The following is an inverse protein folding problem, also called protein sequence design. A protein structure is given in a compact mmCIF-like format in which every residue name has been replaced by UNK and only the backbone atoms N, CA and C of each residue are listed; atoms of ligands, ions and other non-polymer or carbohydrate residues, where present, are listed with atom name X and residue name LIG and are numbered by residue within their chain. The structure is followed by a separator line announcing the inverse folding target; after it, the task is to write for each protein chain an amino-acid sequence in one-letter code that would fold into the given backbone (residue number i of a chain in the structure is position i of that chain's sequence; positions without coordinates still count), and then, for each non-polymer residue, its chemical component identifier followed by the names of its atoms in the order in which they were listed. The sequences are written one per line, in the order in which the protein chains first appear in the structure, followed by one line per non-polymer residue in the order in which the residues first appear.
data_IF_137691193622
#
_entry.id   IF_137691193622
#
_cell.length_a   1.000
_cell.length_b   1.000
_cell.length_c   1.000
_cell.angle_alpha   90.00
_cell.angle_beta   90.00
_cell.angle_gamma   90.00
#
_symmetry.space_group_name_H-M   'P 1'
#
loop_
_entity.id
_entity.type
_entity.pdbx_description
1 polymer ?
#
# COMPACT_ATOMS: atom_id res chain seq x y z
N UNK A 1 -4.69 9.41 8.93
CA UNK A 1 -5.53 8.42 7.84
C UNK A 1 -5.87 6.97 9.08
N UNK A 2 -7.13 7.00 8.66
CA UNK A 2 -7.57 5.28 9.10
C UNK A 2 -6.94 4.51 8.16
N UNK A 3 -6.48 3.39 8.62
CA UNK A 3 -5.80 1.99 7.90
C UNK A 3 -7.23 0.84 7.90
N UNK A 4 -7.17 0.64 6.49
CA UNK A 4 -8.22 -0.52 6.56
C UNK A 4 -7.27 -1.74 5.57
N UNK A 5 -7.48 -2.97 5.73
CA UNK A 5 -7.26 -3.94 5.02
C UNK A 5 -7.97 -4.91 4.01
N UNK A 6 -8.12 -5.47 3.25
CA UNK A 6 -8.60 -5.90 2.36
C UNK A 6 -8.86 -7.46 2.73
N UNK A 7 -9.29 -8.25 2.21
CA UNK A 7 -9.59 -9.29 2.55
C UNK A 7 -8.20 -10.25 1.73
N UNK A 8 -8.29 -10.01 0.17
CA UNK A 8 -7.12 -10.30 -0.31
C UNK A 8 -5.73 -9.64 0.27
N UNK A 9 -5.70 -8.77 0.12
CA UNK A 9 -4.56 -7.77 1.45
C UNK A 9 -4.08 -8.76 2.62
N UNK A 10 -5.02 -9.21 3.29
CA UNK A 10 -4.82 -9.90 4.70
C UNK A 10 -4.33 -11.69 4.14
N UNK A 11 -4.44 -12.36 3.09
CA UNK A 11 -4.32 -13.13 2.51
C UNK A 11 -2.77 -12.88 1.93
N UNK A 12 -2.27 -11.94 1.46
CA UNK A 12 -0.91 -11.77 0.85
C UNK A 12 -0.13 -11.50 2.39
N UNK A 13 -0.91 -10.99 3.13
CA UNK A 13 0.54 -10.54 4.80
C UNK A 13 1.06 -12.09 5.10
N UNK A 14 -0.24 -13.01 5.14
CA UNK A 14 -0.38 -14.44 5.49
C UNK A 14 1.13 -14.98 4.93
N UNK A 15 1.39 -14.71 3.68
CA UNK A 15 2.44 -15.23 3.00
C UNK A 15 3.71 -14.98 3.45
N UNK A 16 3.92 -13.83 4.14
CA UNK A 16 5.42 -12.91 4.11
C UNK A 16 5.40 -13.72 6.27
N UNK A 17 6.84 -13.57 6.24
CA UNK A 17 7.36 -13.82 7.88
C UNK A 17 6.86 -13.25 8.29
N UNK A 18 7.08 -13.78 9.58
CA UNK A 18 6.68 -12.56 10.91
C UNK A 18 7.39 -11.27 10.93
N UNK A 19 8.69 -11.41 10.61
CA UNK A 19 9.77 -9.93 10.47
C UNK A 19 9.08 -8.88 9.20
N UNK A 20 9.08 -9.71 8.33
CA UNK A 20 8.05 -9.04 6.89
C UNK A 20 6.88 -8.54 7.85
N UNK A 21 5.78 -9.29 7.79
CA UNK A 21 4.53 -8.83 8.44
C UNK A 21 5.08 -7.41 9.30
N UNK A 22 5.76 -7.03 10.32
CA UNK A 22 5.64 -6.30 10.96
C UNK A 22 6.28 -5.19 9.97
N UNK A 23 7.50 -5.78 9.07
CA UNK A 23 8.10 -4.54 8.72
C UNK A 23 6.89 -3.24 7.56
N UNK A 24 6.26 -4.33 7.24
CA UNK A 24 5.54 -3.86 6.49
C UNK A 24 4.47 -3.30 6.89
N UNK A 25 3.86 -3.62 8.04
CA UNK A 25 2.63 -2.94 9.26
C UNK A 25 3.26 -1.14 9.12
N UNK A 26 4.39 -1.38 10.12
CA UNK A 26 4.90 -0.12 10.07
C UNK A 26 5.13 1.19 8.90
N UNK A 27 5.53 0.21 8.00
CA UNK A 27 5.51 0.86 6.51
C UNK A 27 4.65 1.50 5.80
N UNK A 28 3.80 0.92 6.62
CA UNK A 28 1.87 1.37 6.29
C UNK A 28 1.74 2.08 7.08
N UNK A 29 1.75 2.59 8.36
CA UNK A 29 1.12 3.42 9.13
C UNK A 29 2.46 4.66 8.67
N UNK A 30 3.55 4.74 8.68
CA UNK A 30 4.65 5.64 8.13
C UNK A 30 3.64 5.96 6.91
N UNK A 31 3.42 5.48 5.97
CA UNK A 31 2.70 5.56 4.74
C UNK A 31 0.91 6.61 4.92
N UNK A 32 0.87 5.91 6.20
CA UNK A 32 -0.75 6.49 6.48
C UNK A 32 -0.77 7.91 7.04
N UNK A 33 0.52 8.46 7.66
CA UNK A 33 0.61 9.63 8.15
C UNK A 33 1.09 10.59 7.67
N UNK A 34 2.09 10.07 6.25
CA UNK A 34 3.46 10.92 5.57
C UNK A 34 2.45 11.07 4.26
N UNK A 35 1.58 10.43 4.00
CA UNK A 35 0.86 10.10 2.08
C UNK A 35 1.38 11.39 1.20
N UNK A 36 0.85 12.68 2.17
CA UNK A 36 0.97 13.87 1.03
C UNK A 36 2.89 14.13 0.26
N UNK A 37 3.40 13.65 1.50
CA UNK A 37 5.20 14.08 1.71
C UNK A 37 5.17 12.91 0.35
N UNK A 38 4.97 12.12 0.57
CA UNK A 38 5.21 10.69 -0.31
C UNK A 38 4.60 10.56 -1.51
N UNK A 39 3.58 11.20 -1.71
CA UNK A 39 3.50 11.31 -2.92
C UNK A 39 4.41 12.45 -3.51
N UNK A 40 4.37 13.42 -3.11
CA UNK A 40 5.02 15.19 -3.92
C UNK A 40 6.35 14.50 -3.90
N UNK A 41 7.19 13.50 -3.05
CA UNK A 41 8.42 12.94 -3.29
C UNK A 41 8.40 11.93 -4.07
N UNK A 42 7.48 11.12 -4.92
CA UNK A 42 7.65 9.92 -5.57
C UNK A 42 8.08 9.14 -5.71
N UNK A 43 7.27 9.01 -3.98
CA UNK A 43 7.62 7.45 -3.49
C UNK A 43 6.51 6.62 -3.20
N UNK A 44 5.66 7.61 -3.77
CA UNK A 44 3.88 6.71 -4.00
C UNK A 44 4.00 7.28 -5.08
N UNK A 45 3.08 6.24 -6.44
CA UNK A 45 2.69 6.38 -7.35
C UNK A 45 1.70 6.34 -7.96
N UNK A 46 1.09 6.93 -8.69
CA UNK A 46 -0.57 7.29 -8.73
C UNK A 46 -0.76 6.05 -10.00
N UNK A 47 -1.51 5.10 -9.89
CA UNK A 47 -1.63 4.67 -11.35
C UNK A 47 -2.72 4.94 -12.21
N UNK A 48 -2.44 5.17 -13.59
CA UNK A 48 -2.91 6.19 -14.10
C UNK A 48 -4.18 5.39 -15.30
N UNK A 49 -3.90 4.03 -15.20
CA UNK A 49 -4.89 3.18 -15.79
C UNK A 49 -6.30 3.75 -15.29
N UNK A 50 -7.27 3.49 -16.28
CA UNK A 50 -8.90 4.08 -16.43
C UNK A 50 -9.38 2.95 -14.88
N UNK A 51 -8.83 1.98 -15.11
CA UNK A 51 -9.30 0.98 -14.24
C UNK A 51 -8.75 0.85 -12.93
N UNK A 52 -7.92 1.65 -12.46
CA UNK A 52 -7.01 2.19 -11.35
C UNK A 52 -7.78 3.51 -10.42
N UNK A 53 -8.29 3.71 -10.99
CA UNK A 53 -8.56 5.31 -10.15
C UNK A 53 -8.57 5.17 -9.15
N UNK A 54 -7.72 6.67 -8.54
CA UNK A 54 -7.61 6.88 -7.19
C UNK A 54 -6.69 5.49 -6.08
N UNK A 55 -6.09 5.06 -7.36
CA UNK A 55 -5.49 3.69 -6.43
C UNK A 55 -3.81 4.10 -6.81
N UNK A 56 -3.22 3.76 -6.26
CA UNK A 56 -1.56 4.26 -5.63
C UNK A 56 -0.35 3.38 -5.39
N UNK A 57 0.96 2.99 -5.24
CA UNK A 57 1.55 2.05 -5.21
C UNK A 57 2.77 2.33 -4.56
N UNK A 58 2.91 1.82 -3.39
CA UNK A 58 3.95 2.37 -2.53
C UNK A 58 5.08 1.18 -2.14
N UNK A 59 6.28 1.75 -2.24
CA UNK A 59 7.52 0.20 -2.41
C UNK A 59 7.99 0.36 -1.24
N UNK A 60 8.34 -1.31 -0.45
CA UNK A 60 9.08 -1.30 0.50
C UNK A 60 9.96 -2.25 0.52
N UNK A 61 11.14 -1.56 0.82
CA UNK A 61 12.80 -2.11 0.93
C UNK A 61 12.91 -2.36 -0.95
N UNK A 62 12.22 -1.70 -1.64
CA UNK A 62 12.51 -2.31 -2.95
C UNK A 62 12.11 -3.47 -3.44
N UNK A 63 11.31 -4.29 -3.05
CA UNK A 63 11.16 -5.65 -3.21
C UNK A 63 9.69 -5.71 -3.16
N UNK A 64 8.92 -4.96 -1.57
CA UNK A 64 7.65 -5.02 -1.64
C UNK A 64 6.79 -4.25 -2.33
N UNK A 65 5.68 -4.59 -2.78
CA UNK A 65 5.01 -3.59 -3.35
C UNK A 65 2.98 -3.59 -2.30
N UNK A 66 2.90 -2.40 -2.20
CA UNK A 66 1.72 -2.26 -1.53
C UNK A 66 1.00 -1.10 -2.55
N UNK A 67 -0.37 -1.93 -2.89
CA UNK A 67 -1.64 -1.42 -3.71
C UNK A 67 -2.44 -1.31 -2.64
N UNK A 68 -2.68 0.19 -2.52
CA UNK A 68 -3.99 0.94 -1.93
C UNK A 68 -4.39 2.25 -3.02
N UNK A 69 -5.79 2.35 -1.68
CA UNK A 69 -6.96 3.53 -2.66
C UNK A 69 -6.68 4.25 -1.47
N UNK A 70 -7.35 5.53 -1.88
CA UNK A 70 -8.15 7.27 -0.68
C UNK A 70 -9.43 6.45 -0.88
N UNK A 71 -9.62 6.46 0.33
CA UNK A 71 -11.36 6.84 0.61
C UNK A 71 -12.07 7.90 1.49
N UNK A 72 -13.09 7.79 0.95
CA UNK A 72 -13.87 9.09 2.38
C UNK A 72 -12.87 10.29 1.91
N UNK A 73 -12.50 11.05 1.12
CA UNK A 73 -12.21 12.19 1.10
C UNK A 73 -10.92 12.47 1.84
N UNK A 74 -9.98 10.91 1.84
CA UNK A 74 -8.21 11.39 2.12
C UNK A 74 -8.75 10.50 3.61
N UNK A 75 -9.61 10.16 4.19
CA UNK A 75 -9.69 9.67 5.91
C UNK A 75 -8.94 8.42 6.01
N UNK A 76 -9.29 7.69 5.22
CA UNK A 76 -9.05 6.18 4.90
C UNK A 76 -7.93 5.92 4.17
N UNK A 77 -7.08 5.15 4.20
CA UNK A 77 -6.29 4.58 3.30
C UNK A 77 -6.80 2.97 3.60
N UNK A 78 -7.43 2.78 2.16
CA UNK A 78 -7.63 0.80 1.91
C UNK A 78 -6.52 0.39 0.86
N UNK A 79 -6.02 -1.16 2.15
CA UNK A 79 -4.61 -1.36 1.57
C UNK A 79 -5.86 -2.35 0.71
N UNK A 80 -5.17 -2.55 -0.60
CA UNK A 80 -6.11 -3.59 -1.39
C UNK A 80 -4.96 -5.01 -1.69
N UNK A 81 -3.90 -4.99 -1.84
CA UNK A 81 -2.67 -6.11 -2.34
C UNK A 81 -1.27 -5.69 -1.54
N UNK A 82 -0.66 -6.43 -0.93
CA UNK A 82 0.35 -6.51 -0.91
C UNK A 82 1.57 -7.80 -1.90
N UNK A 83 2.69 -7.77 -1.96
CA UNK A 83 3.17 -8.74 -2.80
C UNK A 83 4.72 -8.27 -3.15
N UNK A 84 5.42 -9.36 -3.10
CA UNK A 84 6.76 -9.22 -4.29
C UNK A 84 6.00 -8.87 -5.69
N UNK A 85 7.17 -8.50 -6.20
CA UNK A 85 6.91 -7.15 -7.58
C UNK A 85 6.49 -8.28 -8.89
N UNK A 86 6.78 -9.58 -8.56
CA UNK A 86 6.43 -10.27 -9.50
C UNK A 86 5.21 -10.70 -9.29
N UNK A 87 4.51 -10.79 -8.17
CA UNK A 87 3.29 -11.45 -7.71
C UNK A 87 2.06 -10.65 -7.88
N UNK A 88 2.05 -9.45 -7.70
CA UNK A 88 1.08 -8.42 -7.71
C UNK A 88 0.73 -7.59 -9.34
N UNK A 89 1.58 -8.19 -10.46
CA UNK A 89 1.40 -7.03 -11.81
C UNK A 89 1.14 -8.32 -12.87
#
# INVERSE_FOLDING_TARGET
MNIKYSEKSIKDLKSFSHPDRILIAKKIEYLSENFEILKSSKKVTELKDCEFKNQFRFIIAKKIRVLFKIENSEITLLVLRVGLRKSIY
#
